data_IF_858529708444
#
_entry.id   IF_858529708444
#
_cell.length_a   1.000
_cell.length_b   1.000
_cell.length_c   1.000
_cell.angle_alpha   90.00
_cell.angle_beta   90.00
_cell.angle_gamma   90.00
#
_symmetry.space_group_name_H-M   'P 1'
#
loop_
_entity.id
_entity.type
_entity.pdbx_description
1 polymer ?
#
# COMPACT_ATOMS: atom_id res chain seq x y z
N UNK A 1 0.14 -17.31 2.88
CA UNK A 1 -0.80 -16.28 3.95
C UNK A 1 -0.10 -16.51 5.10
N UNK A 2 0.18 -17.34 5.73
CA UNK A 2 0.60 -18.01 6.79
C UNK A 2 1.81 -17.27 7.40
N UNK A 3 2.21 -16.80 8.37
CA UNK A 3 3.38 -16.09 9.22
C UNK A 3 4.04 -17.10 9.35
N UNK A 4 5.70 -16.70 9.71
CA UNK A 4 6.87 -17.44 9.45
C UNK A 4 7.77 -16.75 10.60
N UNK A 5 8.33 -17.60 11.70
CA UNK A 5 9.43 -16.42 12.59
C UNK A 5 10.54 -16.62 11.74
N UNK A 6 11.28 -15.98 12.39
CA UNK A 6 13.20 -16.21 11.83
C UNK A 6 13.49 -17.43 12.76
N UNK A 7 14.07 -18.15 11.47
CA UNK A 7 14.83 -19.57 11.71
C UNK A 7 13.64 -20.57 11.34
N UNK A 8 12.26 -20.56 11.15
CA UNK A 8 11.30 -21.63 10.93
C UNK A 8 11.92 -22.07 9.65
N UNK A 9 11.42 -23.04 9.34
CA UNK A 9 11.31 -23.88 8.19
C UNK A 9 10.12 -23.77 7.14
N UNK A 10 10.30 -23.11 5.92
CA UNK A 10 9.16 -22.80 5.43
C UNK A 10 9.04 -23.57 4.00
N UNK A 11 9.96 -24.61 3.81
CA UNK A 11 10.08 -25.01 2.21
C UNK A 11 11.13 -26.37 2.77
N UNK A 12 10.21 -27.69 2.65
CA UNK A 12 11.63 -28.59 3.00
C UNK A 12 11.17 -29.31 1.47
N UNK A 13 12.43 -29.72 0.35
CA UNK A 13 12.57 -30.60 -0.21
C UNK A 13 13.22 -31.62 -0.46
N UNK A 14 12.28 -32.81 -0.33
CA UNK A 14 13.19 -34.12 -0.47
C UNK A 14 12.99 -34.84 -1.79
N UNK A 15 14.48 -35.53 -2.77
CA UNK A 15 14.43 -35.86 -3.71
C UNK A 15 15.63 -35.89 -4.30
N UNK A 16 16.33 -36.53 -5.35
CA UNK A 16 17.35 -36.45 -5.92
C UNK A 16 17.72 -35.36 -6.46
N UNK A 17 19.16 -35.07 -5.83
CA UNK A 17 19.49 -33.32 -5.45
C UNK A 17 19.80 -32.75 -6.82
N UNK A 18 20.24 -33.78 -8.02
CA UNK A 18 19.99 -33.07 -9.04
C UNK A 18 18.80 -32.41 -9.72
N UNK A 19 17.74 -32.94 -9.59
CA UNK A 19 16.44 -32.24 -10.04
C UNK A 19 15.86 -31.60 -9.29
N UNK A 20 16.48 -30.31 -8.28
CA UNK A 20 16.15 -30.03 -7.47
C UNK A 20 17.32 -28.73 -7.51
N UNK A 21 18.56 -29.12 -6.93
CA UNK A 21 19.57 -28.08 -6.58
C UNK A 21 20.09 -26.78 -8.20
N UNK A 22 19.21 -27.11 -9.38
CA UNK A 22 19.87 -25.68 -9.89
C UNK A 22 18.87 -24.43 -9.83
N UNK A 23 17.45 -25.15 -9.29
CA UNK A 23 16.23 -24.31 -8.77
C UNK A 23 16.10 -23.68 -7.48
N UNK A 24 17.45 -23.68 -6.42
CA UNK A 24 17.88 -22.90 -5.40
C UNK A 24 17.59 -21.41 -5.44
N UNK A 25 17.99 -20.56 -6.53
CA UNK A 25 18.04 -19.17 -6.70
C UNK A 25 16.56 -18.98 -6.84
N UNK A 26 15.80 -19.37 -7.63
CA UNK A 26 14.67 -19.51 -8.21
C UNK A 26 13.74 -19.75 -7.15
N UNK A 27 13.54 -20.42 -6.55
CA UNK A 27 12.58 -20.55 -4.96
C UNK A 27 12.84 -19.68 -3.78
N UNK A 28 13.85 -19.54 -3.53
CA UNK A 28 14.79 -19.11 -2.62
C UNK A 28 14.36 -17.08 -2.75
N UNK A 29 14.60 -16.92 -4.03
CA UNK A 29 14.33 -15.57 -4.43
C UNK A 29 12.66 -15.13 -4.88
N UNK A 30 12.08 -16.31 -5.13
CA UNK A 30 10.64 -16.10 -4.93
C UNK A 30 10.01 -15.87 -3.17
N UNK A 31 10.98 -16.92 -2.51
CA UNK A 31 10.12 -16.85 -0.71
C UNK A 31 10.63 -15.68 -0.28
N UNK A 32 11.86 -15.11 -0.41
CA UNK A 32 12.57 -13.83 0.00
C UNK A 32 11.69 -12.40 -0.68
N UNK A 33 11.46 -12.56 -1.70
CA UNK A 33 10.46 -11.34 -2.22
C UNK A 33 9.29 -11.49 -1.91
N UNK A 34 8.47 -12.42 -1.82
CA UNK A 34 7.01 -12.14 -1.67
C UNK A 34 6.82 -12.46 -0.25
N UNK A 35 7.61 -12.77 0.49
CA UNK A 35 7.59 -12.53 1.87
C UNK A 35 7.69 -11.23 2.45
N UNK A 36 8.87 -10.28 2.01
CA UNK A 36 9.14 -8.84 1.63
C UNK A 36 7.81 -8.25 1.87
N UNK A 37 7.00 -8.64 0.60
CA UNK A 37 5.62 -7.42 0.42
C UNK A 37 5.01 -8.33 0.78
N UNK A 38 4.63 -9.45 1.18
CA UNK A 38 3.38 -9.71 2.15
C UNK A 38 3.47 -9.01 3.73
N UNK A 39 4.44 -9.30 4.02
CA UNK A 39 5.08 -8.74 5.72
C UNK A 39 4.60 -7.39 5.72
N UNK A 40 5.31 -6.16 5.00
CA UNK A 40 5.15 -5.06 4.89
C UNK A 40 3.77 -4.47 4.83
N UNK A 41 2.95 -5.35 3.92
CA UNK A 41 1.65 -5.59 3.36
C UNK A 41 0.73 -5.66 4.77
N UNK A 42 1.13 -6.60 5.34
CA UNK A 42 0.35 -7.08 6.69
C UNK A 42 0.21 -6.03 7.20
N UNK A 43 1.67 -5.52 7.92
CA UNK A 43 1.88 -4.73 8.94
C UNK A 43 1.05 -3.27 8.92
N UNK A 44 0.79 -2.50 7.63
CA UNK A 44 0.14 -1.42 7.23
C UNK A 44 -1.46 -1.93 7.43
N UNK A 45 -1.81 -3.13 6.81
CA UNK A 45 -3.00 -3.51 7.09
C UNK A 45 -3.61 -3.84 8.51
N UNK A 46 -2.72 -4.34 9.63
CA UNK A 46 -3.48 -4.63 10.90
C UNK A 46 -3.18 -2.84 11.14
N UNK A 47 -1.97 -2.42 11.30
CA UNK A 47 -2.16 -1.22 11.70
C UNK A 47 -3.33 -0.24 11.09
N UNK A 48 -4.25 -0.09 9.90
CA UNK A 48 -5.36 0.52 9.67
C UNK A 48 -6.51 -0.16 9.75
N UNK A 49 -6.70 -1.60 10.40
CA UNK A 49 -7.76 -2.10 10.35
C UNK A 49 -8.60 -1.20 11.20
N UNK A 50 -10.33 -1.23 11.15
CA UNK A 50 -10.89 -1.53 9.38
C UNK A 50 -10.45 -1.26 8.59
N UNK A 51 -9.89 -0.09 8.48
CA UNK A 51 -10.04 0.82 7.06
C UNK A 51 -8.98 0.41 6.22
N UNK A 52 -9.53 0.46 4.61
CA UNK A 52 -8.99 -0.05 3.88
C UNK A 52 -6.99 0.53 3.43
N UNK A 53 -6.43 -0.56 2.91
CA UNK A 53 -5.55 -0.60 2.41
C UNK A 53 -5.29 -0.45 1.02
N UNK A 54 -4.77 0.30 0.47
CA UNK A 54 -4.16 0.59 -1.65
C UNK A 54 -2.61 0.25 -1.70
N UNK A 55 -2.50 -1.28 -2.63
CA UNK A 55 -0.89 -1.05 -2.64
C UNK A 55 -0.45 -0.34 -4.07
N UNK A 56 0.13 0.95 -3.36
CA UNK A 56 0.66 1.57 -4.57
C UNK A 56 2.47 1.44 -4.53
N UNK A 57 3.48 0.71 -4.74
CA UNK A 57 4.42 0.55 -4.58
C UNK A 57 4.92 0.10 -6.56
N UNK A 58 4.03 0.09 -7.30
CA UNK A 58 4.51 -0.20 -8.42
C UNK A 58 5.55 0.61 -9.34
N UNK A 59 5.88 1.58 -8.84
CA UNK A 59 6.48 2.43 -9.27
C UNK A 59 7.61 2.66 -8.85
N UNK A 60 8.11 1.95 -7.56
CA UNK A 60 9.61 1.90 -6.48
C UNK A 60 10.19 0.51 -7.14
N UNK A 61 9.79 -0.31 -8.18
CA UNK A 61 10.67 -1.72 -8.24
C UNK A 61 10.18 -2.05 -10.01
N UNK A 62 11.18 -3.00 -10.82
CA UNK A 62 11.33 -3.46 -11.80
C UNK A 62 10.09 -4.11 -12.19
N UNK A 63 9.37 -3.43 -13.20
CA UNK A 63 7.99 -3.85 -14.17
C UNK A 63 7.31 -5.15 -13.86
N UNK A 64 8.33 -6.35 -13.75
CA UNK A 64 8.55 -7.98 -14.17
C UNK A 64 8.11 -8.38 -12.75
N UNK A 65 8.64 -7.56 -12.12
CA UNK A 65 7.62 -8.59 -10.11
C UNK A 65 6.57 -8.08 -10.34
N UNK A 66 5.62 -7.44 -10.47
CA UNK A 66 4.15 -6.63 -10.03
C UNK A 66 3.35 -7.75 -9.99
N UNK A 67 3.60 -8.51 -11.18
CA UNK A 67 2.34 -9.82 -10.70
C UNK A 67 1.91 -10.33 -9.78
N UNK A 68 3.14 -10.65 -9.32
CA UNK A 68 3.40 -11.83 -7.94
C UNK A 68 3.29 -10.73 -6.93
N UNK A 69 4.27 -9.58 -6.94
CA UNK A 69 3.89 -8.28 -5.60
C UNK A 69 2.49 -8.67 -5.79
N UNK A 70 1.75 -8.03 -6.52
CA UNK A 70 0.54 -7.79 -6.23
C UNK A 70 -0.89 -8.89 -5.13
N UNK A 71 -0.07 -10.18 -5.77
CA UNK A 71 -0.66 -11.44 -5.34
C UNK A 71 -0.36 -11.37 -4.10
N UNK A 72 0.77 -11.46 -3.23
CA UNK A 72 1.37 -11.17 -1.98
C UNK A 72 0.46 -9.80 -1.17
N UNK A 73 0.45 -8.72 -2.01
CA UNK A 73 -0.35 -7.70 -1.26
C UNK A 73 -1.88 -8.34 -1.27
N UNK A 74 -2.62 -8.80 -2.08
CA UNK A 74 -3.90 -9.02 -1.66
C UNK A 74 -3.93 -9.92 -0.91
N UNK A 75 -2.91 -11.21 -0.98
CA UNK A 75 -3.42 -12.32 0.10
C UNK A 75 -2.85 -11.95 1.97
N UNK A 76 -1.82 -10.36 1.82
CA UNK A 76 -1.71 -9.88 2.85
C UNK A 76 -2.46 -8.90 3.20
N UNK A 77 -3.58 -8.62 2.55
CA UNK A 77 -5.37 -7.92 3.28
C UNK A 77 -5.56 -6.64 2.12
N UNK A 78 -4.21 -6.05 1.01
CA UNK A 78 -5.00 -4.97 0.58
C UNK A 78 -5.83 -4.91 -0.01
N UNK A 79 -6.98 -4.08 -0.46
CA UNK A 79 -7.96 -3.91 -0.93
C UNK A 79 -7.91 -4.34 -2.38
N UNK A 80 -6.75 -3.48 -3.15
CA UNK A 80 -6.48 -3.25 -4.54
C UNK A 80 -4.90 -2.63 -4.62
N UNK A 81 -4.78 -3.00 -5.80
CA UNK A 81 -3.27 -2.61 -6.61
C UNK A 81 -3.29 -1.57 -7.51
N UNK A 82 -2.07 -0.88 -8.09
CA UNK A 82 -2.02 0.45 -8.30
C UNK A 82 -2.04 0.07 -9.81
N UNK A 83 -2.09 -1.18 -10.53
CA UNK A 83 -1.88 -1.62 -11.85
C UNK A 83 -2.57 -2.88 -12.12
N UNK A 84 -3.03 -3.43 -13.18
CA UNK A 84 -4.08 -4.59 -13.58
C UNK A 84 -2.53 -5.51 -13.71
N UNK A 85 -1.68 -5.58 -14.09
CA UNK A 85 -0.29 -6.40 -14.04
C UNK A 85 -0.72 -6.84 -12.57
N UNK A 86 -0.22 -6.18 -11.61
CA UNK A 86 -0.08 -6.58 -10.41
C UNK A 86 -1.76 -7.34 -9.80
N UNK A 87 -2.48 -7.40 -10.64
CA UNK A 87 -4.22 -7.24 -10.36
C UNK A 87 -4.27 -9.12 -11.10
N UNK A 88 -2.95 -9.58 -11.94
CA UNK A 88 -3.47 -10.45 -12.30
C UNK A 88 -3.58 -11.99 -12.37
N UNK A 89 -3.35 -11.91 -11.25
CA UNK A 89 -3.30 -13.34 -10.56
C UNK A 89 -4.91 -13.91 -9.81
N UNK A 90 -5.34 -12.93 -9.67
CA UNK A 90 -6.74 -12.78 -8.90
C UNK A 90 -7.58 -12.44 -9.80
N UNK A 91 -7.68 -11.95 -10.86
CA UNK A 91 -8.36 -11.67 -12.03
C UNK A 91 -9.52 -9.86 -11.43
N UNK A 92 -8.94 -9.13 -10.61
CA UNK A 92 -9.68 -8.03 -10.93
C UNK A 92 -8.47 -7.23 -11.93
N UNK A 93 -9.25 -5.42 -11.78
CA UNK A 93 -8.19 -4.99 -12.32
C UNK A 93 -7.37 -3.55 -11.15
N UNK A 94 -6.51 -3.03 -11.40
CA UNK A 94 -5.81 -2.08 -10.70
C UNK A 94 -6.89 -0.59 -10.32
N UNK A 95 -6.62 -0.23 -9.51
CA UNK A 95 -7.28 0.88 -9.19
C UNK A 95 -6.48 2.33 -8.53
N UNK A 96 -7.10 3.44 -9.35
CA UNK A 96 -6.49 4.67 -9.44
C UNK A 96 -6.98 5.87 -8.90
N UNK A 97 -6.68 6.87 -8.46
CA UNK A 97 -7.47 8.35 -8.76
C UNK A 97 -6.98 9.29 -9.92
N UNK A 98 -7.72 10.61 -9.73
CA UNK A 98 -7.35 11.39 -10.56
C UNK A 98 -6.13 11.85 -10.18
N UNK A 99 -4.95 11.63 -10.75
CA UNK A 99 -3.54 11.98 -10.67
C UNK A 99 -2.84 13.17 -10.83
N UNK A 100 -2.40 13.96 -10.37
CA UNK A 100 -1.29 15.54 -10.47
C UNK A 100 -1.29 15.58 -11.59
N UNK A 101 -0.97 14.68 -12.86
CA UNK A 101 -0.73 14.76 -14.22
C UNK A 101 -2.28 15.33 -15.01
N UNK A 102 -3.30 14.35 -14.49
CA UNK A 102 -4.34 15.17 -14.89
C UNK A 102 -4.85 16.75 -15.35
N UNK A 103 -4.19 16.89 -13.47
CA UNK A 103 -4.37 18.14 -12.92
C UNK A 103 -3.85 19.06 -13.96
N UNK A 104 -2.61 18.93 -14.17
CA UNK A 104 -1.75 19.56 -14.96
C UNK A 104 -2.16 19.77 -16.45
N UNK A 105 -2.84 18.71 -16.61
CA UNK A 105 -3.11 18.59 -18.20
C UNK A 105 -4.76 19.48 -18.59
N UNK A 106 -4.84 19.75 -17.12
CA UNK A 106 -6.18 21.06 -17.46
C UNK A 106 -6.05 22.55 -16.74
N UNK A 107 -4.65 22.28 -17.01
CA UNK A 107 -3.75 23.57 -16.59
C UNK A 107 -4.05 23.94 -15.16
N UNK A 108 -3.59 23.01 -14.08
CA UNK A 108 -3.94 23.03 -12.97
C UNK A 108 -5.22 23.08 -12.01
N UNK A 109 -6.68 23.26 -12.94
CA UNK A 109 -8.13 23.16 -12.74
C UNK A 109 -8.23 21.52 -11.85
N UNK A 110 -8.37 21.68 -10.69
CA UNK A 110 -8.58 20.14 -10.25
C UNK A 110 -9.39 19.95 -10.02
N UNK A 111 -10.70 20.65 -10.48
CA UNK A 111 -12.49 20.45 -10.33
C UNK A 111 -12.57 20.02 -12.10
N UNK A 112 -12.27 20.56 -12.82
CA UNK A 112 -12.35 20.29 -13.86
C UNK A 112 -11.79 19.35 -14.38
N UNK A 113 -10.85 18.88 -14.51
CA UNK A 113 -9.75 17.59 -14.08
C UNK A 113 -10.86 16.51 -13.97
N UNK A 114 -11.67 16.54 -12.47
CA UNK A 114 -12.45 15.62 -11.66
C UNK A 114 -13.44 15.69 -12.33
N UNK A 115 -13.49 16.30 -12.96
CA UNK A 115 -15.63 16.46 -13.76
C UNK A 115 -15.35 15.73 -14.98
N UNK A 116 -13.79 15.59 -15.44
CA UNK A 116 -13.58 15.31 -17.23
C UNK A 116 -13.45 13.85 -16.29
N UNK A 117 -12.48 13.23 -15.83
CA UNK A 117 -12.47 11.83 -15.28
C UNK A 117 -13.76 11.85 -14.91
N UNK A 118 -15.04 12.18 -14.21
CA UNK A 118 -16.08 11.13 -13.97
C UNK A 118 -17.17 11.19 -14.91
N UNK A 119 -16.81 12.31 -16.08
CA UNK A 119 -17.83 11.64 -17.66
C UNK A 119 -16.97 11.01 -18.28
N UNK A 120 -15.76 10.89 -18.50
CA UNK A 120 -15.20 9.55 -19.46
C UNK A 120 -15.33 8.13 -18.83
N UNK A 121 -15.27 7.78 -17.10
CA UNK A 121 -15.37 6.25 -16.80
C UNK A 121 -16.45 5.67 -16.23
N UNK A 122 -17.02 4.88 -16.05
CA UNK A 122 -18.20 3.66 -16.05
C UNK A 122 -19.03 4.58 -14.24
N UNK A 123 -20.02 4.59 -14.35
CA UNK A 123 -20.55 5.28 -13.14
C UNK A 123 -19.99 4.50 -11.94
N UNK A 124 -20.15 3.07 -11.94
CA UNK A 124 -19.57 2.29 -10.65
C UNK A 124 -18.02 2.80 -10.04
N UNK A 125 -17.45 3.16 -11.27
CA UNK A 125 -16.00 3.80 -10.62
C UNK A 125 -16.24 4.72 -9.46
N UNK A 126 -15.41 4.32 -8.24
CA UNK A 126 -15.81 5.99 -7.47
C UNK A 126 -14.45 6.97 -7.55
N UNK A 127 -15.01 8.08 -8.18
CA UNK A 127 -14.29 9.42 -7.97
C UNK A 127 -13.16 9.64 -6.74
N UNK A 128 -11.94 9.53 -6.72
CA UNK A 128 -11.21 10.22 -5.91
C UNK A 128 -10.39 11.08 -6.27
N UNK A 129 -10.17 12.40 -6.06
CA UNK A 129 -9.62 13.96 -6.14
C UNK A 129 -8.80 13.88 -5.09
N UNK A 130 -7.14 14.41 -6.01
CA UNK A 130 -6.31 15.05 -5.46
C UNK A 130 -6.39 16.30 -4.80
N UNK A 131 -6.27 16.56 -3.97
CA UNK A 131 -6.80 18.14 -3.34
C UNK A 131 -5.27 18.75 -3.20
N UNK A 132 -3.98 18.16 -2.99
CA UNK A 132 -3.14 19.01 -2.77
C UNK A 132 -1.92 19.69 -3.71
N UNK A 133 -2.70 19.77 -5.16
CA UNK A 133 -1.62 20.26 -6.16
C UNK A 133 -1.62 22.08 -6.20
N UNK A 134 -2.64 22.55 -5.69
CA UNK A 134 -2.47 24.35 -5.11
C UNK A 134 -1.68 24.16 -3.75
N UNK A 135 -1.78 22.98 -3.09
CA UNK A 135 -0.80 23.44 -1.69
C UNK A 135 -1.91 24.00 -0.97
N UNK A 136 -3.48 23.63 -1.47
CA UNK A 136 -4.26 24.22 -0.34
C UNK A 136 -5.71 23.44 0.04
N UNK A 137 -5.27 21.73 0.25
CA UNK A 137 -5.76 21.04 0.66
C UNK A 137 -7.88 21.49 1.13
N UNK A 138 -7.78 22.10 2.39
CA UNK A 138 -9.34 22.44 2.50
C UNK A 138 -10.28 23.01 1.39
N UNK A 139 -9.67 24.10 0.85
CA UNK A 139 -10.08 25.03 -0.66
C UNK A 139 -10.64 24.15 -1.49
N UNK A 140 -9.38 22.98 -2.14
CA UNK A 140 -9.49 22.51 -2.85
C UNK A 140 -10.65 21.02 -3.13
N UNK A 141 -10.60 20.65 -1.71
CA UNK A 141 -11.45 19.27 -1.56
C UNK A 141 -13.14 20.21 -1.43
N UNK A 142 -13.14 21.68 -0.84
CA UNK A 142 -14.62 22.00 -0.83
C UNK A 142 -14.61 22.50 -2.34
N UNK A 143 -14.25 22.62 -3.08
CA UNK A 143 -14.59 22.85 -4.24
C UNK A 143 -14.45 21.75 -5.59
N UNK A 144 -13.85 20.71 -5.39
CA UNK A 144 -14.31 19.69 -6.01
C UNK A 144 -15.71 18.98 -5.25
N UNK A 145 -15.75 18.55 -4.05
CA UNK A 145 -17.03 18.52 -3.59
C UNK A 145 -18.13 19.23 -4.03
N UNK A 146 -18.19 20.76 -3.65
CA UNK A 146 -19.51 21.62 -4.95
C UNK A 146 -19.69 20.68 -5.90
N UNK A 147 -18.67 20.86 -6.54
CA UNK A 147 -18.75 20.50 -8.12
C UNK A 147 -19.09 19.07 -8.41
N UNK A 148 -18.38 18.11 -7.81
CA UNK A 148 -19.34 17.01 -8.47
C UNK A 148 -20.79 16.53 -7.57
N UNK A 149 -20.65 17.24 -6.58
CA UNK A 149 -21.82 16.24 -5.87
C UNK A 149 -21.89 15.04 -5.42
N UNK A 150 -22.84 14.56 -5.63
CA UNK A 150 -23.02 12.64 -5.40
C UNK A 150 -21.98 12.33 -6.15
N UNK A 151 -21.11 12.20 -7.49
CA UNK A 151 -20.15 11.61 -7.66
C UNK A 151 -18.65 11.77 -7.22
N UNK A 152 -18.55 12.48 -6.52
CA UNK A 152 -17.40 12.29 -5.77
C UNK A 152 -17.72 11.19 -3.94
N UNK A 153 -16.79 10.57 -4.31
CA UNK A 153 -16.48 9.36 -3.35
C UNK A 153 -15.38 10.49 -2.52
N UNK A 154 -14.33 10.17 -2.61
CA UNK A 154 -13.16 11.00 -1.73
C UNK A 154 -12.76 11.86 -2.02
N UNK A 155 -11.56 12.71 -1.07
CA UNK A 155 -10.81 13.34 -1.69
C UNK A 155 -9.08 12.59 -1.20
N UNK A 156 -8.14 12.48 -1.70
CA UNK A 156 -6.85 12.34 -0.96
C UNK A 156 -6.19 13.36 -0.87
N UNK A 157 -5.01 13.51 0.41
CA UNK A 157 -3.80 14.26 0.77
C UNK A 157 -2.74 13.46 -0.02
N UNK A 158 -1.93 13.85 -0.34
CA UNK A 158 -0.79 13.54 -0.80
C UNK A 158 0.55 14.46 -0.28
N UNK A 159 0.25 15.49 0.11
CA UNK A 159 1.16 16.67 0.39
C UNK A 159 2.06 16.34 0.63
N UNK A 160 3.28 17.06 -0.21
CA UNK A 160 4.76 16.69 -0.09
C UNK A 160 5.01 16.90 1.47
N UNK A 161 6.57 15.68 1.90
CA UNK A 161 6.85 15.97 3.10
C UNK A 161 7.72 17.28 3.35
N UNK A 162 7.98 17.90 2.16
CA UNK A 162 8.93 19.11 2.59
C UNK A 162 7.71 20.09 2.55
N UNK A 163 6.71 20.51 2.48
CA UNK A 163 5.86 21.15 2.10
C UNK A 163 5.05 21.45 3.61
N UNK A 164 4.53 22.28 3.50
CA UNK A 164 3.27 22.76 4.73
C UNK A 164 1.84 23.41 3.83
N UNK A 165 1.13 22.55 4.33
CA UNK A 165 -0.24 22.95 3.41
C UNK A 165 -0.47 24.63 3.62
N UNK A 166 -1.04 25.41 3.20
CA UNK A 166 -1.61 26.79 2.96
C UNK A 166 -2.85 26.89 4.01
N UNK A 167 -3.21 26.21 4.84
CA UNK A 167 -4.60 25.71 5.49
C UNK A 167 -3.95 25.85 6.70
N UNK A 168 -2.39 25.46 6.76
CA UNK A 168 -1.92 25.88 8.43
C UNK A 168 -1.08 26.82 8.61
N UNK A 169 -0.80 27.43 7.60
CA UNK A 169 0.36 28.79 8.33
C UNK A 169 -0.07 29.50 9.16
N UNK A 170 -1.63 29.53 9.33
CA UNK A 170 -1.46 30.41 10.49
C UNK A 170 -1.80 29.77 12.18
N UNK A 171 -1.56 28.30 11.62
CA UNK A 171 -1.60 27.72 12.83
C UNK A 171 -0.15 26.54 13.75
N UNK A 172 0.71 27.50 12.76
CA UNK A 172 2.92 26.75 12.89
C UNK A 172 2.63 26.69 14.76
N UNK A 173 3.56 25.78 15.03
CA UNK A 173 3.83 25.65 16.58
C UNK A 173 4.42 24.19 17.22
N UNK A 174 4.17 23.86 18.10
CA UNK A 174 4.45 22.79 18.60
C UNK A 174 4.42 21.58 17.88
N UNK A 175 4.03 20.84 16.88
CA UNK A 175 4.08 19.92 15.75
C UNK A 175 4.23 20.45 14.43
N UNK A 176 4.47 19.12 13.64
CA UNK A 176 5.60 18.99 12.63
C UNK A 176 4.45 19.10 11.70
N UNK A 177 4.09 20.60 10.77
CA UNK A 177 2.93 20.42 9.81
C UNK A 177 3.12 20.00 8.46
N UNK A 178 4.64 19.57 8.11
CA UNK A 178 5.10 19.70 6.82
C UNK A 178 4.25 17.80 6.43
N UNK A 179 3.66 17.91 5.09
CA UNK A 179 3.20 16.74 4.39
C UNK A 179 1.71 16.53 4.77
N UNK A 180 1.61 15.35 5.22
CA UNK A 180 -0.26 14.79 5.55
C UNK A 180 0.62 14.76 6.70
N UNK A 181 -0.73 15.59 7.59
CA UNK A 181 -0.53 15.04 9.12
C UNK A 181 -1.99 15.29 9.57
N UNK A 182 -2.07 15.25 11.04
CA UNK A 182 -3.14 15.01 11.54
C UNK A 182 -3.96 16.30 11.78
N UNK A 183 -3.43 17.30 11.69
CA UNK A 183 -3.98 18.65 11.68
C UNK A 183 -4.51 18.97 10.62
N UNK A 184 -3.92 18.38 9.40
CA UNK A 184 -4.41 19.02 8.25
C UNK A 184 -5.68 18.03 7.42
N UNK A 185 -5.74 16.70 7.89
CA UNK A 185 -6.73 15.68 7.38
C UNK A 185 -8.27 16.29 8.40
N UNK A 186 -7.82 16.69 10.04
CA UNK A 186 -9.15 16.86 10.56
C UNK A 186 -9.44 18.20 10.25
N UNK A 187 -8.80 19.56 9.89
CA UNK A 187 -9.06 20.75 8.69
C UNK A 187 -9.89 20.26 7.77
N UNK A 188 -9.30 19.44 6.88
CA UNK A 188 -9.86 18.87 5.69
C UNK A 188 -11.35 18.44 6.21
N UNK A 189 -12.06 17.46 6.97
CA UNK A 189 -13.13 16.82 7.54
C UNK A 189 -13.75 18.46 8.26
N UNK A 190 -13.20 19.03 8.58
CA UNK A 190 -14.18 19.65 9.38
C UNK A 190 -14.90 20.96 8.11
N UNK A 191 -14.16 21.34 7.45
CA UNK A 191 -14.42 21.80 6.63
C UNK A 191 -15.42 21.32 5.48
N UNK A 192 -15.48 20.30 5.12
CA UNK A 192 -16.14 19.44 4.48
C UNK A 192 -17.56 19.10 5.09
N UNK A 193 -17.69 18.75 6.45
CA UNK A 193 -18.63 18.34 7.00
C UNK A 193 -19.15 19.84 8.06
N UNK A 194 -19.06 20.91 7.49
CA UNK A 194 -19.46 22.48 8.00
C UNK A 194 -20.13 22.91 6.60
N UNK A 195 -20.15 22.05 5.61
CA UNK A 195 -20.73 22.23 4.07
C UNK A 195 -21.75 21.12 3.97
N UNK A 196 -22.17 20.18 5.04
CA UNK A 196 -22.87 19.07 4.28
C UNK A 196 -21.69 17.77 3.69
N UNK A 197 -20.61 17.82 3.14
CA UNK A 197 -20.26 17.13 2.46
C UNK A 197 -19.77 15.66 3.71
N UNK A 198 -20.17 15.45 4.73
CA UNK A 198 -19.86 14.57 5.78
C UNK A 198 -19.84 12.81 5.24
N UNK A 199 -20.25 12.79 4.29
CA UNK A 199 -19.97 11.28 3.05
C UNK A 199 -18.19 11.29 2.19
N UNK A 200 -18.22 12.50 1.75
CA UNK A 200 -16.81 12.45 1.03
C UNK A 200 -16.01 12.20 1.78
N UNK A 201 -15.34 10.68 1.26
CA UNK A 201 -14.29 10.19 2.34
C UNK A 201 -12.96 10.80 2.62
N UNK A 202 -11.81 10.59 3.05
CA UNK A 202 -10.34 10.84 3.40
C UNK A 202 -9.28 9.92 3.01
N UNK A 203 -8.73 9.89 1.50
CA UNK A 203 -7.60 8.97 1.74
C UNK A 203 -6.46 10.03 2.09
N UNK A 204 -5.62 8.91 2.84
CA UNK A 204 -4.24 9.58 2.97
C UNK A 204 -3.53 9.05 2.17
N UNK A 205 -2.27 9.51 1.76
CA UNK A 205 -1.29 8.85 1.01
C UNK A 205 -0.08 9.77 1.58
N UNK A 206 1.28 9.17 0.62
CA UNK A 206 2.45 9.91 0.95
C UNK A 206 3.32 9.84 1.78
N UNK A 207 4.32 8.57 2.04
CA UNK A 207 4.95 8.42 2.70
C UNK A 207 4.26 7.71 4.29
N UNK A 208 3.20 7.20 4.38
CA UNK A 208 2.83 6.20 5.15
C UNK A 208 3.66 4.82 5.66
N UNK A 209 3.68 4.54 6.95
CA UNK A 209 4.22 3.42 7.29
C UNK A 209 3.54 2.68 8.60
N UNK A 210 3.75 1.35 8.66
CA UNK A 210 2.86 0.65 9.79
C UNK A 210 2.72 1.64 11.34
N UNK A 211 4.07 2.13 11.37
CA UNK A 211 3.92 3.08 12.62
C UNK A 211 3.11 4.40 12.69
N UNK A 212 3.61 5.17 11.41
CA UNK A 212 2.66 6.18 11.15
C UNK A 212 0.72 6.20 11.05
N UNK A 213 0.51 5.24 10.39
CA UNK A 213 -0.57 4.73 10.62
C UNK A 213 -0.88 4.79 11.95
N UNK A 214 -0.40 3.67 12.56
CA UNK A 214 -0.61 3.66 13.93
C UNK A 214 -0.94 4.79 15.05
N UNK A 215 -0.42 6.23 14.72
CA UNK A 215 -0.26 7.21 15.18
C UNK A 215 -1.48 7.90 14.80
N UNK A 216 -1.69 7.90 13.46
CA UNK A 216 -3.15 8.55 13.24
C UNK A 216 -4.29 7.69 13.84
N UNK A 217 -4.40 6.35 13.92
CA UNK A 217 -5.50 5.82 14.34
C UNK A 217 -5.49 5.90 15.74
N UNK A 218 -4.25 5.80 16.21
CA UNK A 218 -4.43 5.79 18.12
C UNK A 218 -4.72 7.46 18.66
N UNK A 219 -4.29 8.59 17.16
CA UNK A 219 -5.30 9.87 17.63
C UNK A 219 -6.80 10.46 17.34
N UNK A 220 -7.06 9.00 16.47
CA UNK A 220 -8.50 9.29 16.31
C UNK A 220 -8.70 9.85 14.81
N UNK A 221 -7.55 10.42 14.01
CA UNK A 221 -7.46 11.07 13.03
C UNK A 221 -8.98 10.66 12.19
N UNK A 222 -9.45 11.57 11.20
CA UNK A 222 -10.11 11.09 10.60
C UNK A 222 -10.28 10.86 8.64
N UNK A 223 -9.09 9.50 8.80
CA UNK A 223 -8.78 9.32 7.45
C UNK A 223 -9.92 8.14 7.60
N UNK A 224 -10.10 7.35 6.23
CA UNK A 224 -11.29 6.66 5.76
C UNK A 224 -10.20 5.43 5.12
N UNK A 225 -9.03 5.85 4.47
CA UNK A 225 -8.57 4.83 3.91
C UNK A 225 -7.10 5.69 3.57
N UNK A 226 -5.77 4.46 3.32
CA UNK A 226 -4.92 4.90 2.94
C UNK A 226 -3.88 4.39 1.57
N UNK A 227 -3.10 4.67 1.14
CA UNK A 227 -3.01 4.57 -0.14
C UNK A 227 -1.26 4.07 0.22
N UNK A 228 -0.89 2.96 0.38
CA UNK A 228 1.01 2.78 0.77
C UNK A 228 1.80 2.58 -0.49
N UNK A 229 2.74 3.25 -0.44
CA UNK A 229 4.31 3.11 -1.66
C UNK A 229 5.27 2.35 -1.01
N UNK A 230 6.87 3.60 -1.29
CA UNK A 230 7.72 2.82 -0.97
C UNK A 230 7.94 2.00 0.43
N UNK A 231 7.57 2.24 1.39
CA UNK A 231 7.53 1.91 2.64
C UNK A 231 7.97 0.06 2.52
N UNK A 232 6.44 -0.18 1.64
CA UNK A 232 6.06 -1.71 1.40
C UNK A 232 7.65 -2.61 0.53
N UNK A 233 8.17 -1.93 0.13
CA UNK A 233 9.68 -2.27 -0.46
C UNK A 233 10.79 -2.31 0.47
N UNK A 234 10.61 -1.62 1.55
CA UNK A 234 12.01 -1.87 2.47
C UNK A 234 12.04 -2.97 3.44
N UNK A 235 12.90 -3.14 4.00
CA UNK A 235 13.59 -4.47 4.73
C UNK A 235 14.40 -5.45 3.87
N UNK A 236 14.98 -6.26 4.33
CA UNK A 236 15.39 -7.20 4.11
C UNK A 236 14.80 -8.70 4.74
N UNK A 237 14.46 -9.81 4.10
CA UNK A 237 13.41 -11.21 3.94
C UNK A 237 13.94 -12.03 3.39
N UNK A 238 15.47 -12.19 3.97
CA UNK A 238 16.35 -13.30 3.08
C UNK A 238 16.43 -14.58 3.46
N UNK A 239 15.90 -15.62 2.18
CA UNK A 239 15.88 -16.81 2.37
C UNK A 239 17.20 -17.78 2.57
N UNK A 240 17.49 -18.87 3.21
CA UNK A 240 18.73 -19.72 2.30
C UNK A 240 18.25 -21.28 2.80
N UNK A 241 18.55 -21.81 1.82
CA UNK A 241 18.47 -23.35 1.24
C UNK A 241 19.72 -24.11 2.10
N UNK A 242 19.55 -25.12 2.73
CA UNK A 242 20.61 -25.70 2.95
C UNK A 242 20.52 -27.52 2.97
N UNK A 243 21.16 -27.92 2.51
CA UNK A 243 21.21 -29.51 2.87
C UNK A 243 21.33 -29.98 4.34
N UNK A 244 20.00 -30.56 5.15
CA UNK A 244 19.98 -31.36 6.39
C UNK A 244 19.91 -32.38 6.44
N UNK A 245 19.97 -33.38 5.22
CA UNK A 245 19.76 -34.84 5.56
C UNK A 245 20.54 -35.53 4.05
N UNK A 246 21.09 -36.28 4.30
CA UNK A 246 21.91 -37.15 2.93
C UNK A 246 21.71 -38.62 3.27
N UNK A 247 20.50 -39.28 2.42
CA UNK A 247 20.30 -40.46 2.24
C UNK A 247 19.92 -40.99 3.42
N UNK A 248 19.09 -40.23 4.24
CA UNK A 248 18.38 -40.42 5.31
C UNK A 248 19.24 -40.17 6.98
N UNK A 249 20.60 -39.67 6.34
CA UNK A 249 21.51 -39.62 7.81
C UNK A 249 21.60 -37.86 7.61
N UNK A 250 21.53 -37.35 8.74
CA UNK A 250 21.66 -35.79 9.29
C UNK A 250 22.99 -35.44 8.82
N UNK A 251 23.20 -34.42 7.82
CA UNK A 251 24.39 -34.01 7.21
C UNK A 251 24.30 -32.29 6.73
N UNK A 252 25.03 -31.37 7.53
CA UNK A 252 24.56 -30.30 7.20
C UNK A 252 25.71 -29.58 7.57
N UNK A 253 26.05 -28.16 6.69
CA UNK A 253 27.02 -27.16 7.20
C UNK A 253 26.87 -26.61 8.22
N UNK A 254 28.11 -26.51 8.98
CA UNK A 254 28.16 -26.07 10.17
C UNK A 254 27.53 -24.70 10.43
N UNK A 255 26.38 -24.41 11.67
CA UNK A 255 25.86 -23.87 11.80
C UNK A 255 24.21 -23.97 10.85
N UNK A 256 23.84 -24.83 10.64
CA UNK A 256 22.77 -25.44 10.12
C UNK A 256 22.48 -27.21 10.32
N UNK A 257 20.77 -27.45 10.91
CA UNK A 257 20.37 -28.44 11.08
C UNK A 257 19.17 -28.59 11.09
N UNK A 258 18.35 -30.01 10.80
CA UNK A 258 16.93 -30.21 10.14
C UNK A 258 16.22 -29.09 11.50
N UNK A 259 15.73 -28.38 11.55
CA UNK A 259 14.63 -27.81 12.31
C UNK A 259 13.05 -28.98 12.50
N UNK A 260 12.38 -28.28 13.25
CA UNK A 260 11.07 -28.20 13.35
C UNK A 260 9.99 -28.61 12.08
N UNK A 261 9.58 -29.06 11.48
CA UNK A 261 8.79 -28.86 10.14
C UNK A 261 7.71 -29.26 10.03
N UNK A 262 7.12 -29.40 11.95
CA UNK A 262 5.51 -29.13 11.73
C UNK A 262 4.66 -28.94 11.56
N UNK A 263 4.59 -27.19 10.88
CA UNK A 263 3.83 -26.67 10.22
C UNK A 263 3.56 -26.82 8.69
N UNK A 264 4.65 -27.61 7.87
CA UNK A 264 4.92 -27.78 6.66
C UNK A 264 4.04 -29.14 6.24
N UNK A 265 2.71 -28.43 5.63
CA UNK A 265 2.24 -30.24 5.11
C UNK A 265 2.80 -30.40 3.65
N UNK A 266 2.18 -31.48 2.75
CA UNK A 266 2.98 -32.25 2.17
C UNK A 266 2.45 -31.20 0.37
N UNK A 267 2.72 -30.82 -0.05
CA UNK A 267 2.15 -30.49 -1.53
C UNK A 267 2.04 -31.46 -2.51
N UNK A 268 1.10 -31.41 -3.39
CA UNK A 268 0.68 -32.68 -4.20
C UNK A 268 0.54 -32.25 -5.73
#
# INVERSE_FOLDING_TARGET
GDTAEPWEPVLEITGPYAAFAHLETLYVGVLSRRTKIATNTREVVEAAWPKPVMFFPARHDHWMVQTGDGWAAHIAGAIGVSTDAQASWWGSEGIGTVPHALIAAYGGDTVRASQALAEHVPEHVQIVALADFDNDCVRTSLAVARALGERLHAVRLDTARSMVDRSLLDEMGDFDPRGVNARLVAKVRDALDAEGFGRVRIVASGGFTAERIRRFESAGVPVDSYGVGSALMQGSYDYTADVVQHEGRSVAKVGRWRRSAERLGRVE
#
